data_IF_161334871505
#
_entry.id   IF_161334871505
#
_cell.length_a   1.000
_cell.length_b   1.000
_cell.length_c   1.000
_cell.angle_alpha   90.00
_cell.angle_beta   90.00
_cell.angle_gamma   90.00
#
_symmetry.space_group_name_H-M   'P 1'
#
loop_
_entity.id
_entity.type
_entity.pdbx_description
1 polymer ?
#
# COMPACT_ATOMS: atom_id res chain seq x y z
N UNK A 1 -7.85 -13.14 12.05
CA UNK A 1 -8.56 -12.26 11.18
C UNK A 1 -8.50 -13.12 9.47
N UNK A 2 -9.69 -12.98 8.84
CA UNK A 2 -8.91 -14.40 7.57
C UNK A 2 -8.73 -12.80 6.43
N UNK A 3 -7.49 -13.44 6.08
CA UNK A 3 -6.53 -12.61 5.31
C UNK A 3 -7.86 -12.33 3.87
N UNK A 4 -7.67 -11.27 3.01
CA UNK A 4 -8.35 -10.96 2.21
C UNK A 4 -7.72 -11.20 0.99
N UNK A 5 -8.23 -11.78 -0.26
CA UNK A 5 -7.61 -11.67 -1.52
C UNK A 5 -7.82 -10.83 -2.55
N UNK A 6 -6.61 -9.95 -3.14
CA UNK A 6 -7.17 -8.77 -3.53
C UNK A 6 -6.25 -9.06 -4.97
N UNK A 7 -6.37 -8.43 -6.30
CA UNK A 7 -5.77 -7.71 -7.40
C UNK A 7 -5.20 -6.60 -7.42
N UNK A 8 -5.99 -5.66 -6.87
CA UNK A 8 -5.67 -4.39 -7.03
C UNK A 8 -5.52 -3.47 -5.59
N UNK A 9 -4.13 -2.81 -5.93
CA UNK A 9 -4.21 -2.09 -4.66
C UNK A 9 -4.30 -0.30 -4.59
N UNK A 10 -5.55 0.29 -4.24
CA UNK A 10 -5.82 1.82 -4.80
C UNK A 10 -5.15 2.58 -3.33
N UNK A 11 -3.91 3.10 -3.71
CA UNK A 11 -3.27 4.24 -2.67
C UNK A 11 -3.86 5.28 -2.53
N UNK A 12 -4.37 6.30 -2.17
CA UNK A 12 -4.39 8.15 -1.70
C UNK A 12 -4.41 8.31 -1.03
N UNK A 13 -3.33 9.63 -1.56
CA UNK A 13 -2.45 10.88 -0.84
C UNK A 13 -3.55 11.99 -0.39
N UNK A 14 -4.43 12.06 0.97
CA UNK A 14 -5.15 12.63 1.71
C UNK A 14 -4.77 13.37 2.46
N UNK A 15 -3.02 13.40 2.73
CA UNK A 15 -2.43 14.33 3.35
C UNK A 15 -2.25 15.50 3.64
N UNK A 16 -1.20 16.49 4.53
CA UNK A 16 -1.05 17.55 4.49
C UNK A 16 1.03 17.20 3.75
N UNK A 17 1.53 17.99 3.37
CA UNK A 17 2.75 18.61 2.96
C UNK A 17 4.00 16.82 2.60
N UNK A 18 3.24 16.04 2.36
CA UNK A 18 3.64 14.96 2.28
C UNK A 18 3.65 14.22 1.06
N UNK A 19 4.67 13.54 0.23
CA UNK A 19 4.68 12.70 -1.14
C UNK A 19 4.88 11.37 -0.27
N UNK A 20 4.08 10.41 -0.95
CA UNK A 20 4.08 8.98 -0.84
C UNK A 20 3.96 8.26 -1.71
N UNK A 21 4.38 7.08 -1.68
CA UNK A 21 4.38 5.91 -3.01
C UNK A 21 3.94 4.69 -2.26
N UNK A 22 2.97 3.74 -2.76
CA UNK A 22 2.53 2.56 -2.38
C UNK A 22 3.24 1.48 -1.91
N UNK A 23 3.27 0.88 -1.20
CA UNK A 23 4.59 -0.33 -0.43
C UNK A 23 2.99 -1.78 -0.03
N UNK A 24 3.90 -2.36 0.10
CA UNK A 24 3.53 -4.16 0.71
C UNK A 24 3.97 -4.18 1.86
N UNK A 25 3.97 -4.75 3.03
CA UNK A 25 5.08 -4.76 3.99
C UNK A 25 4.40 -6.58 4.16
N UNK A 26 5.51 -7.45 4.81
CA UNK A 26 5.40 -8.41 5.02
C UNK A 26 4.51 -9.09 5.89
N UNK A 27 3.58 -10.32 5.94
CA UNK A 27 3.33 -10.01 7.51
C UNK A 27 3.83 -10.66 7.95
N UNK A 28 4.52 -11.52 7.98
CA UNK A 28 5.50 -12.21 8.79
C UNK A 28 6.20 -11.54 9.50
N UNK A 29 6.96 -10.87 8.95
CA UNK A 29 7.52 -9.16 9.11
C UNK A 29 7.62 -8.84 8.64
N UNK A 30 7.03 -7.46 9.50
CA UNK A 30 6.63 -6.07 9.07
C UNK A 30 7.79 -5.06 8.85
N UNK A 31 9.22 -5.37 9.46
CA UNK A 31 10.49 -4.24 9.35
C UNK A 31 10.72 -4.87 7.84
N UNK A 32 10.24 -6.06 7.02
CA UNK A 32 10.26 -6.05 5.45
C UNK A 32 9.42 -5.61 4.45
N UNK A 33 10.16 -4.98 3.27
CA UNK A 33 9.33 -4.93 2.04
C UNK A 33 9.40 -6.47 1.62
N UNK A 34 7.54 -6.99 0.95
CA UNK A 34 7.19 -7.28 -0.40
C UNK A 34 7.64 -6.41 -1.85
N UNK A 35 6.82 -5.41 -1.50
CA UNK A 35 7.63 -4.36 -2.81
C UNK A 35 7.08 -3.22 -2.36
N UNK A 36 7.92 -2.23 -3.33
CA UNK A 36 8.44 -0.86 -2.87
C UNK A 36 7.58 0.36 -4.35
N UNK A 37 7.17 1.12 -4.61
CA UNK A 37 6.52 1.79 -5.69
C UNK A 37 7.87 2.66 -6.01
N UNK A 38 7.94 2.88 -5.10
CA UNK A 38 9.50 4.17 -5.07
C UNK A 38 10.73 3.54 -5.97
N UNK A 39 11.25 2.20 -5.31
CA UNK A 39 12.27 1.27 -5.54
C UNK A 39 11.68 0.89 -7.23
N UNK A 40 10.36 0.45 -7.74
CA UNK A 40 9.98 -0.04 -8.63
C UNK A 40 10.38 1.05 -9.92
N UNK A 41 9.15 2.03 -9.61
CA UNK A 41 9.38 3.65 -10.59
C UNK A 41 9.05 4.56 -9.87
N UNK A 42 9.97 5.51 -9.18
CA UNK A 42 9.75 6.81 -8.20
C UNK A 42 8.49 7.72 -9.01
N UNK A 43 8.70 7.47 -10.27
CA UNK A 43 8.27 8.58 -11.40
C UNK A 43 6.44 8.43 -11.38
N UNK A 44 6.31 6.85 -11.60
CA UNK A 44 4.90 6.30 -11.48
C UNK A 44 3.94 6.06 -10.62
N UNK A 45 4.98 5.95 -9.79
CA UNK A 45 4.34 5.25 -8.33
C UNK A 45 4.19 7.03 -7.34
N UNK A 46 4.85 7.72 -7.08
CA UNK A 46 4.82 9.15 -6.93
C UNK A 46 3.38 9.80 -6.86
N UNK A 47 2.96 10.10 -5.25
CA UNK A 47 1.80 10.46 -4.85
C UNK A 47 1.77 11.72 -4.01
N UNK A 48 1.58 12.87 -4.36
CA UNK A 48 1.50 13.92 -4.46
C UNK A 48 0.30 14.28 -3.75
N UNK A 49 0.07 15.16 -2.57
CA UNK A 49 -1.33 15.45 -2.07
C UNK A 49 -2.60 15.61 -3.07
N UNK A 50 -3.39 15.06 -3.03
CA UNK A 50 -5.07 14.81 -3.46
C UNK A 50 -4.67 14.05 -4.59
N UNK A 51 -3.98 13.36 -5.28
CA UNK A 51 -3.59 12.41 -5.92
C UNK A 51 -3.80 10.95 -5.72
N UNK A 52 -4.44 10.05 -6.51
CA UNK A 52 -4.33 8.24 -5.62
C UNK A 52 -3.84 7.64 -7.02
N UNK A 53 -2.82 6.54 -6.73
CA UNK A 53 -3.01 5.72 -7.87
C UNK A 53 -3.09 4.22 -7.32
N UNK A 54 -3.40 3.05 -8.43
CA UNK A 54 -3.65 2.06 -8.37
C UNK A 54 -2.27 0.84 -9.03
N UNK A 55 -2.40 0.34 -8.25
CA UNK A 55 -1.18 -1.02 -8.32
C UNK A 55 -1.81 -2.02 -8.56
N UNK A 56 -1.69 -2.47 -10.36
CA UNK A 56 -2.13 -4.16 -10.21
C UNK A 56 -1.18 -5.00 -9.57
N UNK A 57 -1.46 -6.09 -8.88
CA UNK A 57 -0.47 -6.83 -8.31
C UNK A 57 0.45 -7.98 -8.92
N UNK A 58 -0.06 -7.76 -10.73
CA UNK A 58 0.21 -8.98 -11.41
C UNK A 58 1.71 -8.43 -11.83
N UNK A 59 1.86 -6.95 -11.90
CA UNK A 59 3.02 -6.24 -11.98
C UNK A 59 4.37 -6.09 -11.33
N UNK A 60 3.82 -6.78 -10.07
CA UNK A 60 4.58 -6.11 -8.74
C UNK A 60 5.93 -7.70 -8.86
N UNK A 61 5.19 -8.19 -9.49
CA UNK A 61 6.26 -10.10 -9.41
C UNK A 61 6.36 -10.57 -8.22
N UNK A 62 5.23 -10.23 -7.77
CA UNK A 62 4.61 -11.19 -5.97
C UNK A 62 4.29 -12.72 -6.78
N UNK A 63 4.34 -13.67 -5.80
CA UNK A 63 4.05 -15.18 -6.23
C UNK A 63 2.36 -14.98 -5.85
N UNK A 64 1.36 -15.65 -6.36
CA UNK A 64 0.38 -15.59 -6.04
C UNK A 64 0.52 -16.67 -4.41
N UNK A 65 -1.06 -16.10 -3.56
CA UNK A 65 -0.91 -16.22 -1.96
C UNK A 65 0.18 -15.75 -0.88
N UNK A 66 1.04 -14.92 -1.70
CA UNK A 66 2.22 -13.74 -1.03
C UNK A 66 1.11 -12.88 -0.02
N UNK A 67 1.42 -12.70 1.64
CA UNK A 67 0.33 -12.46 2.55
C UNK A 67 0.94 -10.87 2.85
N UNK A 68 0.53 -10.14 2.91
CA UNK A 68 1.13 -8.72 3.30
C UNK A 68 0.08 -7.96 3.89
N UNK A 69 0.51 -6.44 4.35
CA UNK A 69 -0.17 -5.75 4.63
C UNK A 69 0.36 -4.32 3.83
N UNK A 70 -1.11 -3.49 3.39
CA UNK A 70 -0.98 -2.45 2.68
C UNK A 70 -0.39 -1.64 3.63
N UNK A 71 0.56 -0.30 3.05
CA UNK A 71 1.58 0.70 3.78
C UNK A 71 1.77 1.56 2.37
N UNK A 72 2.59 2.67 2.83
CA UNK A 72 2.72 3.59 2.11
C UNK A 72 4.55 3.98 2.71
N UNK A 73 5.37 3.99 2.11
CA UNK A 73 6.43 4.54 2.18
C UNK A 73 6.30 6.05 1.67
N UNK A 74 7.14 7.27 2.57
CA UNK A 74 7.42 8.42 2.51
C UNK A 74 8.62 8.98 2.39
N UNK A 75 8.91 10.42 1.91
CA UNK A 75 10.71 10.56 2.25
C UNK A 75 11.16 10.11 3.36
N UNK A 76 10.46 10.15 4.65
CA UNK A 76 11.15 10.21 6.13
C UNK A 76 11.12 8.60 6.53
N UNK A 77 10.77 7.71 5.54
CA UNK A 77 10.81 6.41 5.90
C UNK A 77 9.17 5.72 5.81
N UNK A 78 8.82 4.45 5.97
CA UNK A 78 8.09 3.75 5.91
C UNK A 78 6.97 4.30 7.05
N UNK A 79 5.93 4.69 6.89
CA UNK A 79 4.61 5.19 7.53
C UNK A 79 3.52 4.35 7.26
N UNK A 80 2.82 3.54 8.36
CA UNK A 80 1.87 3.25 8.80
C UNK A 80 1.38 1.81 8.55
N UNK A 81 1.62 0.95 8.84
CA UNK A 81 0.79 -0.16 8.10
C UNK A 81 -0.21 -0.66 9.79
N UNK A 82 -1.25 -1.01 9.10
CA UNK A 82 -2.31 -1.34 10.62
C UNK A 82 -2.33 -3.56 10.13
N UNK A 83 -1.72 -3.75 11.66
CA UNK A 83 -1.88 -5.40 11.44
C UNK A 83 -3.04 -5.91 11.65
N UNK A 84 -4.32 -5.28 11.47
CA UNK A 84 -5.84 -6.03 11.12
C UNK A 84 -5.80 -6.22 9.76
N UNK A 85 -5.27 -5.75 8.77
CA UNK A 85 -5.04 -5.03 7.73
C UNK A 85 -4.39 -6.77 6.68
N UNK A 86 -4.72 -7.65 6.90
CA UNK A 86 -4.10 -9.00 6.67
C UNK A 86 -4.91 -9.31 4.82
N UNK A 87 -3.75 -8.76 3.79
CA UNK A 87 -4.20 -9.47 2.55
C UNK A 87 -3.34 -10.55 1.95
N UNK A 88 -3.69 -11.07 0.74
CA UNK A 88 -2.88 -12.00 -0.06
C UNK A 88 -2.87 -11.81 -1.36
N UNK A 89 -2.30 -11.84 -2.37
CA UNK A 89 -2.22 -11.64 -3.86
C UNK A 89 -3.21 -12.85 -4.38
N UNK A 90 -4.33 -12.55 -4.89
CA UNK A 90 -4.88 -13.30 -5.79
C UNK A 90 -5.19 -13.04 -7.38
N UNK A 91 -4.48 -13.69 -7.98
CA UNK A 91 -4.57 -13.19 -9.64
C UNK A 91 -5.90 -13.35 -10.12
N UNK A 92 -6.59 -14.20 -9.81
CA UNK A 92 -8.32 -14.47 -10.42
C UNK A 92 -9.00 -13.64 -9.61
N UNK A 93 -9.06 -12.40 -8.80
CA UNK A 93 -9.42 -11.48 -7.93
C UNK A 93 -9.82 -10.70 -8.81
N UNK A 94 -11.32 -10.38 -8.62
CA UNK A 94 -11.37 -8.42 -8.66
C UNK A 94 -11.31 -7.47 -7.87
N UNK A 95 -11.43 -7.88 -6.87
CA UNK A 95 -11.30 -7.22 -5.68
C UNK A 95 -10.06 -5.98 -5.31
N UNK A 96 -10.44 -4.91 -5.02
CA UNK A 96 -9.36 -3.52 -4.80
C UNK A 96 -9.32 -2.81 -3.15
N UNK A 97 -8.46 -3.16 -2.68
CA UNK A 97 -8.31 -3.04 -1.66
C UNK A 97 -7.86 -1.47 -1.86
N UNK A 98 -8.30 -0.58 -1.19
CA UNK A 98 -8.47 0.84 -1.12
C UNK A 98 -7.96 1.56 0.55
N UNK A 99 -6.74 2.05 0.43
CA UNK A 99 -5.81 3.08 1.31
C UNK A 99 -5.86 4.57 1.20
N UNK A 100 -6.42 5.32 2.15
CA UNK A 100 -6.19 6.75 1.73
C UNK A 100 -4.94 6.62 3.67
N UNK A 101 -3.94 7.85 2.62
CA UNK A 101 -3.38 8.58 3.85
C UNK A 101 -3.65 9.99 4.24
N UNK A 102 -3.96 10.03 5.76
CA UNK A 102 -4.29 11.14 5.74
C UNK A 102 -3.21 11.98 7.08
N UNK A 103 -3.22 12.90 7.31
CA UNK A 103 -2.52 13.88 8.16
C UNK A 103 -1.25 14.27 7.77
N UNK A 104 -0.01 14.50 8.44
CA UNK A 104 1.29 14.87 8.24
C UNK A 104 2.13 14.11 7.95
N UNK A 105 3.57 14.42 7.86
CA UNK A 105 4.30 13.39 8.16
C UNK A 105 4.11 12.62 9.54
N UNK A 106 3.92 13.47 10.71
CA UNK A 106 4.39 13.02 11.71
C UNK A 106 3.26 12.20 12.71
N UNK A 107 2.22 12.89 12.65
CA UNK A 107 0.93 12.57 12.56
C UNK A 107 -0.19 11.74 11.57
N UNK A 108 0.65 10.92 10.64
CA UNK A 108 -0.23 11.04 9.39
C UNK A 108 -0.79 9.17 9.68
N UNK A 109 -2.06 9.25 9.44
CA UNK A 109 -2.61 7.53 9.41
C UNK A 109 -2.64 7.73 7.92
N UNK A 110 -3.09 5.88 7.88
CA UNK A 110 -2.95 4.76 6.95
C UNK A 110 -4.79 4.08 7.33
N UNK A 111 -5.78 4.88 6.18
CA UNK A 111 -7.11 3.79 6.46
C UNK A 111 -7.66 3.34 5.44
N UNK A 112 -7.95 1.82 5.77
CA UNK A 112 -8.26 0.54 5.04
C UNK A 112 -9.82 1.37 4.96
N UNK A 113 -10.78 0.98 3.88
CA UNK A 113 -11.68 1.55 3.78
C UNK A 113 -12.58 1.39 2.56
N UNK A 114 -13.76 1.57 1.90
CA UNK A 114 -14.56 1.02 0.85
C UNK A 114 -14.16 2.06 -0.30
N UNK A 115 -13.96 1.53 -1.38
CA UNK A 115 -13.42 2.28 -2.41
C UNK A 115 -14.88 2.88 -3.17
#
# INVERSE_FOLDING_TARGET
>A
MVAIGIRYYKLRNSGIACIIWPQLRKESNTGETVWDGRKKDESKYRLVINTSVTVDLSTTGISPETKFFLSENTFFGTDMWNPNQAFFYDPNSNVTACATKWGGVHDGSLDYGDC
#
